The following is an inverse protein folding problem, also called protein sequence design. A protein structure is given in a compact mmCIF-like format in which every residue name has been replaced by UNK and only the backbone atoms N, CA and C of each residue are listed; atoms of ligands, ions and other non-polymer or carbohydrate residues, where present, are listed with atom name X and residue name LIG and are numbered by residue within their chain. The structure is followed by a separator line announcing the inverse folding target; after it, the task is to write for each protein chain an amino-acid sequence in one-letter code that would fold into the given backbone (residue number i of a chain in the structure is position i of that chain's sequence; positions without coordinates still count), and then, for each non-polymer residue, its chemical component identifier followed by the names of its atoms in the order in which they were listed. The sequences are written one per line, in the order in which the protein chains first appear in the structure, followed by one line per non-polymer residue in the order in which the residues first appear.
data_IF_823117865184
#
_entry.id   IF_823117865184
#
_cell.length_a   1.000
_cell.length_b   1.000
_cell.length_c   1.000
_cell.angle_alpha   90.00
_cell.angle_beta   90.00
_cell.angle_gamma   90.00
#
_symmetry.space_group_name_H-M   'P 1'
#
loop_
_entity.id
_entity.type
_entity.pdbx_description
1 polymer ?
#
# COMPACT_ATOMS: atom_id res chain seq x y z
N UNK A 1 9.46 -4.04 12.92
CA UNK A 1 8.87 -5.59 13.40
C UNK A 1 8.12 -6.23 13.41
N UNK A 2 7.41 -7.07 13.19
CA UNK A 2 5.70 -7.53 13.42
C UNK A 2 5.36 -7.63 15.27
N UNK A 3 6.38 -8.11 15.58
CA UNK A 3 6.32 -8.36 16.99
C UNK A 3 5.79 -7.07 17.79
N UNK A 4 6.04 -5.88 17.51
CA UNK A 4 5.80 -4.74 18.37
C UNK A 4 4.65 -4.06 17.90
N UNK A 5 3.71 -4.97 17.17
CA UNK A 5 2.13 -4.44 17.45
C UNK A 5 1.41 -4.23 18.81
N UNK A 6 1.12 -2.56 18.50
CA UNK A 6 0.28 -2.10 19.85
C UNK A 6 1.50 -1.63 21.00
N UNK A 7 2.64 -1.77 20.97
CA UNK A 7 3.59 -1.06 22.19
C UNK A 7 3.65 0.33 21.18
N UNK A 8 3.73 1.18 22.39
CA UNK A 8 4.57 3.04 21.80
C UNK A 8 5.98 2.28 21.51
N UNK A 9 6.68 3.04 20.86
CA UNK A 9 8.39 2.85 20.62
C UNK A 9 8.53 4.50 20.30
N UNK A 10 10.01 4.73 20.58
CA UNK A 10 10.82 5.83 20.35
C UNK A 10 11.23 5.45 18.93
N UNK A 11 11.48 6.78 18.21
CA UNK A 11 12.50 6.75 17.15
C UNK A 11 12.82 8.17 16.72
N UNK A 12 14.42 7.34 16.29
CA UNK A 12 15.18 8.63 16.37
C UNK A 12 15.70 8.86 14.70
N UNK A 13 15.73 10.21 14.07
CA UNK A 13 16.16 10.30 12.31
C UNK A 13 17.95 10.95 12.60
N UNK A 14 18.63 10.12 12.09
CA UNK A 14 19.90 10.99 12.05
C UNK A 14 20.59 10.74 10.57
N UNK A 15 20.77 11.81 10.07
CA UNK A 15 20.97 11.96 8.45
C UNK A 15 19.63 11.56 7.97
N UNK A 16 20.31 10.00 7.04
CA UNK A 16 18.89 9.11 6.21
C UNK A 16 19.18 7.89 6.78
N UNK A 17 19.00 7.45 8.32
CA UNK A 17 18.74 6.76 8.93
C UNK A 17 17.98 6.99 9.99
N UNK A 18 16.84 6.20 9.80
CA UNK A 18 15.52 6.31 11.20
C UNK A 18 15.60 5.09 12.02
N UNK A 19 15.82 5.24 13.72
CA UNK A 19 16.20 4.22 14.10
C UNK A 19 15.05 4.20 14.80
N UNK A 20 14.67 2.80 15.14
CA UNK A 20 13.51 2.87 15.91
C UNK A 20 13.95 1.79 17.57
N UNK A 21 13.20 2.22 18.37
CA UNK A 21 13.84 1.81 19.96
C UNK A 21 12.35 1.23 20.53
N UNK A 22 12.92 0.02 21.05
CA UNK A 22 11.73 -0.41 22.30
C UNK A 22 12.44 -0.72 23.52
N UNK A 23 12.03 0.38 24.46
CA UNK A 23 12.62 0.80 25.97
C UNK A 23 14.13 1.03 25.99
N UNK A 24 14.35 1.52 25.02
CA UNK A 24 16.19 1.72 25.22
C UNK A 24 16.51 1.66 24.17
N UNK A 25 16.12 0.24 23.55
CA UNK A 25 16.73 -0.73 22.72
C UNK A 25 16.66 -0.42 21.54
N UNK A 26 17.60 -0.70 20.67
CA UNK A 26 17.62 -0.53 19.16
C UNK A 26 16.44 -1.83 18.51
N UNK A 27 15.46 -1.65 17.81
CA UNK A 27 14.68 -2.91 17.41
C UNK A 27 14.87 -2.45 16.01
N UNK A 28 15.16 -2.08 14.77
CA UNK A 28 14.64 -1.68 13.82
C UNK A 28 15.73 -0.53 13.33
N UNK A 29 16.12 -0.52 12.08
CA UNK A 29 17.07 0.70 11.35
C UNK A 29 15.97 0.27 10.01
N UNK A 30 15.78 1.84 9.75
CA UNK A 30 15.14 2.12 7.87
C UNK A 30 16.08 3.42 7.65
N UNK A 31 16.44 3.56 6.18
CA UNK A 31 16.84 4.64 5.07
C UNK A 31 14.99 5.43 5.23
N UNK A 32 15.65 6.29 5.24
CA UNK A 32 14.64 7.66 5.23
C UNK A 32 14.39 8.02 3.44
N UNK A 33 13.64 7.71 3.00
CA UNK A 33 12.94 8.23 1.64
C UNK A 33 12.88 9.71 1.22
N UNK A 34 13.07 10.29 0.57
CA UNK A 34 13.17 11.71 -0.16
C UNK A 34 11.91 11.70 -0.68
N UNK A 35 11.18 10.42 -1.00
CA UNK A 35 10.09 10.78 -1.53
C UNK A 35 9.05 10.77 -0.98
N UNK A 36 8.24 12.21 -0.97
CA UNK A 36 6.81 12.35 -0.05
C UNK A 36 6.25 11.00 -0.22
N UNK A 37 5.51 10.61 0.95
CA UNK A 37 4.51 9.48 1.10
C UNK A 37 4.70 8.23 0.51
N UNK A 38 6.23 7.91 0.34
CA UNK A 38 6.80 6.63 -0.04
C UNK A 38 6.80 5.81 0.95
N UNK A 39 6.66 4.43 1.06
CA UNK A 39 6.72 3.70 1.85
C UNK A 39 8.16 3.08 1.84
N UNK A 40 8.87 3.04 3.28
CA UNK A 40 10.20 2.42 3.03
C UNK A 40 9.63 1.25 4.04
N UNK A 41 9.98 0.05 3.42
CA UNK A 41 9.53 -1.29 4.15
C UNK A 41 10.71 -2.35 4.36
N UNK A 42 10.59 -3.06 5.06
CA UNK A 42 11.56 -4.16 5.79
C UNK A 42 10.78 -5.19 5.55
N UNK A 43 11.04 -6.81 4.84
CA UNK A 43 10.39 -7.57 4.44
C UNK A 43 10.64 -8.32 5.57
N UNK A 44 11.91 -8.23 6.20
CA UNK A 44 11.62 -9.13 7.70
C UNK A 44 10.83 -8.94 8.60
N UNK A 45 10.26 -7.76 8.68
CA UNK A 45 9.02 -6.94 9.74
C UNK A 45 8.14 -7.48 9.34
N UNK A 46 7.27 -8.17 8.30
CA UNK A 46 6.48 -8.43 8.00
C UNK A 46 5.68 -9.58 8.41
N UNK A 47 4.74 -9.61 9.36
CA UNK A 47 4.21 -11.17 10.23
C UNK A 47 4.16 -12.30 9.15
N UNK A 48 4.23 -13.27 9.32
CA UNK A 48 3.77 -14.83 8.39
C UNK A 48 2.02 -14.73 8.54
N UNK A 49 2.00 -15.11 7.00
CA UNK A 49 0.43 -14.79 7.00
C UNK A 49 -0.25 -13.26 6.78
N UNK A 50 0.21 -12.28 6.57
CA UNK A 50 -0.10 -10.98 6.72
C UNK A 50 -1.03 -11.29 5.16
N UNK A 51 -0.01 -11.82 4.24
CA UNK A 51 -1.18 -11.44 2.66
C UNK A 51 -3.14 -12.51 2.77
N UNK A 52 -3.10 -12.98 4.51
CA UNK A 52 -4.60 -13.69 4.50
C UNK A 52 -5.09 -12.90 5.36
N UNK A 53 -5.25 -11.38 4.93
CA UNK A 53 -5.97 -10.72 5.85
C UNK A 53 -7.40 -10.69 5.61
N UNK A 54 -7.71 -10.57 6.66
CA UNK A 54 -9.22 -11.14 6.90
C UNK A 54 -10.20 -9.54 7.03
N UNK A 55 -9.69 -8.40 6.42
CA UNK A 55 -10.13 -7.41 6.34
C UNK A 55 -10.88 -7.08 5.43
N UNK A 56 -11.31 -5.94 5.67
CA UNK A 56 -12.66 -5.54 4.64
C UNK A 56 -12.10 -5.44 3.56
N UNK A 57 -11.22 -4.91 2.67
CA UNK A 57 -10.63 -5.06 1.58
C UNK A 57 -9.34 -5.91 1.25
N UNK A 58 -9.20 -7.03 0.15
CA UNK A 58 -8.64 -7.72 -0.46
C UNK A 58 -8.09 -6.93 -1.85
N UNK A 59 -7.20 -7.61 -2.70
CA UNK A 59 -6.90 -7.65 -4.01
C UNK A 59 -7.97 -7.60 -4.81
N UNK A 60 -8.55 -9.19 -4.57
CA UNK A 60 -9.79 -9.36 -5.20
C UNK A 60 -11.15 -8.56 -5.23
N UNK A 61 -11.14 -7.51 -3.83
CA UNK A 61 -12.22 -6.70 -3.54
C UNK A 61 -12.30 -5.52 -4.75
N UNK A 62 -10.35 -5.21 -5.01
CA UNK A 62 -10.37 -4.11 -6.27
C UNK A 62 -10.00 -4.41 -7.34
N UNK A 63 -9.88 -5.55 -7.88
CA UNK A 63 -10.02 -6.54 -9.32
C UNK A 63 -11.34 -6.58 -9.33
N UNK A 64 -12.49 -6.82 -8.28
CA UNK A 64 -13.66 -7.01 -8.79
C UNK A 64 -13.92 -5.51 -9.47
N UNK A 65 -14.17 -4.62 -8.59
CA UNK A 65 -14.71 -3.30 -8.39
C UNK A 65 -13.95 -2.75 -9.76
N UNK A 66 -13.15 -2.77 -10.43
CA UNK A 66 -12.40 -2.08 -10.84
C UNK A 66 -12.52 -2.92 -12.19
N UNK A 67 -13.25 -4.31 -12.49
CA UNK A 67 -13.73 -5.06 -13.48
C UNK A 67 -15.39 -4.75 -13.99
N UNK A 68 -15.67 -3.67 -12.94
CA UNK A 68 -17.24 -3.29 -13.32
C UNK A 68 -16.91 -1.63 -14.25
N UNK A 69 -15.52 -0.68 -14.58
CA UNK A 69 -15.62 0.06 -14.89
C UNK A 69 -14.77 -0.35 -16.53
N UNK A 70 -14.11 -1.43 -16.47
CA UNK A 70 -13.47 -2.10 -17.70
C UNK A 70 -11.97 -2.71 -17.44
N UNK A 71 -11.88 -3.81 -18.79
CA UNK A 71 -10.26 -4.26 -18.22
C UNK A 71 -9.22 -3.49 -18.26
N UNK A 72 -9.08 -2.31 -19.08
CA UNK A 72 -7.73 -1.52 -18.69
C UNK A 72 -8.06 -1.11 -17.61
N UNK A 73 -9.06 -0.23 -16.78
CA UNK A 73 -8.65 0.07 -15.11
C UNK A 73 -8.88 -1.03 -14.69
N UNK A 74 -8.87 -2.51 -15.05
CA UNK A 74 -8.45 -3.51 -14.07
C UNK A 74 -7.46 -4.19 -13.71
N UNK A 75 -6.12 -3.79 -14.87
CA UNK A 75 -4.87 -3.80 -15.51
C UNK A 75 -4.28 -3.09 -14.48
N UNK A 76 -4.85 -1.55 -14.42
CA UNK A 76 -4.30 -0.39 -13.77
C UNK A 76 -3.96 -0.99 -12.32
N UNK A 77 -5.32 -1.14 -11.50
CA UNK A 77 -5.66 -1.52 -10.59
C UNK A 77 -4.51 -2.82 -10.04
N UNK A 78 -4.09 -3.96 -11.11
CA UNK A 78 -3.19 -5.41 -10.96
C UNK A 78 -1.91 -4.48 -10.76
N UNK A 79 -1.57 -3.85 -11.76
CA UNK A 79 -0.07 -3.08 -11.80
C UNK A 79 0.06 -2.27 -10.34
N UNK A 80 -1.27 -1.37 -9.85
CA UNK A 80 -0.77 -0.61 -8.84
C UNK A 80 -0.65 -2.01 -7.61
N UNK A 81 -1.22 -2.77 -7.08
CA UNK A 81 -1.46 -3.96 -6.37
C UNK A 81 -0.06 -4.44 -6.67
N UNK A 82 -0.03 -5.14 -7.81
CA UNK A 82 1.91 -5.86 -7.51
C UNK A 82 3.16 -4.80 -7.53
N UNK A 83 2.71 -3.34 -7.90
CA UNK A 83 4.02 -2.24 -7.74
C UNK A 83 4.19 -2.33 -6.16
N UNK A 84 3.54 -2.79 -5.03
CA UNK A 84 3.92 -2.48 -3.73
C UNK A 84 4.07 -3.97 -3.41
N UNK A 85 5.23 -3.79 -2.01
CA UNK A 85 6.24 -4.98 -1.61
C UNK A 85 4.93 -5.94 -0.45
N UNK A 86 3.91 -4.91 -0.05
CA UNK A 86 2.77 -5.11 0.89
C UNK A 86 1.68 -4.62 0.06
N UNK A 87 0.42 -5.76 -0.69
CA UNK A 87 -0.40 -5.23 -1.52
C UNK A 87 -1.68 -4.16 -1.10
N UNK A 88 -1.82 -4.23 0.98
CA UNK A 88 -2.37 -3.16 1.75
C UNK A 88 -2.14 -2.01 1.39
N UNK A 89 -0.77 -1.63 0.72
CA UNK A 89 -0.07 -0.32 0.76
C UNK A 89 -0.47 0.22 -0.54
N UNK A 90 -1.28 -0.25 -1.75
CA UNK A 90 -1.91 -0.23 -2.34
C UNK A 90 -3.16 0.44 -2.32
N UNK A 91 -4.39 -0.11 -1.53
CA UNK A 91 -5.31 -0.43 -1.45
C UNK A 91 -6.38 1.12 -1.69
N UNK A 92 -5.02 2.22 -0.60
CA UNK A 92 -5.85 3.38 -0.66
C UNK A 92 -5.86 4.36 -1.92
N UNK A 93 -4.93 4.03 -2.67
CA UNK A 93 -4.53 4.43 -4.39
C UNK A 93 -5.68 3.87 -5.21
N UNK A 94 -6.01 2.69 -5.09
CA UNK A 94 -7.05 1.73 -5.97
C UNK A 94 -8.52 2.48 -5.38
N UNK A 95 -8.86 2.66 -4.39
CA UNK A 95 -9.96 3.95 -3.69
C UNK A 95 -9.47 4.67 -4.35
N UNK A 96 -8.71 5.29 -4.71
CA UNK A 96 -8.63 6.96 -5.15
C UNK A 96 -9.08 7.13 -7.06
N UNK A 97 -8.16 5.89 -7.94
CA UNK A 97 -8.71 5.90 -8.55
C UNK A 97 -10.05 5.41 -8.93
N UNK A 98 -10.79 4.30 -8.56
CA UNK A 98 -11.65 4.02 -8.73
C UNK A 98 -12.57 4.86 -8.32
N UNK A 99 -12.67 6.09 -7.30
CA UNK A 99 -13.31 6.57 -7.20
C UNK A 99 -13.48 7.86 -8.38
N UNK A 100 -12.81 7.96 -9.45
CA UNK A 100 -12.70 9.06 -10.22
C UNK A 100 -14.01 8.29 -11.13
N UNK A 101 -14.24 7.28 -11.12
CA UNK A 101 -15.51 6.48 -11.88
C UNK A 101 -16.52 6.69 -11.64
N UNK A 102 -16.98 7.62 -10.34
CA UNK A 102 -18.14 7.82 -9.82
C UNK A 102 -19.06 8.83 -10.99
N UNK A 103 -20.45 8.68 -10.18
CA UNK A 103 -21.52 9.83 -10.94
C UNK A 103 -21.25 10.09 -12.43
N UNK A 104 -21.43 8.54 -12.90
CA UNK A 104 -21.27 8.06 -14.49
C UNK A 104 -19.86 8.09 -15.34
N UNK A 105 -18.80 8.58 -14.61
CA UNK A 105 -17.48 8.88 -15.34
C UNK A 105 -16.87 7.64 -15.27
N UNK A 106 -17.40 6.43 -15.21
CA UNK A 106 -17.00 5.12 -15.66
C UNK A 106 -16.22 4.58 -17.40
N UNK A 107 -16.79 5.21 -18.04
CA UNK A 107 -16.47 5.22 -19.32
C UNK A 107 -15.22 6.12 -19.74
N UNK A 108 -14.72 7.61 -19.14
CA UNK A 108 -14.25 8.54 -19.18
C UNK A 108 -12.73 7.94 -18.30
N UNK A 109 -13.07 7.13 -17.09
CA UNK A 109 -12.36 6.36 -16.82
C UNK A 109 -11.59 5.28 -16.73
N UNK A 110 -11.96 4.23 -17.53
CA UNK A 110 -11.59 3.58 -18.68
C UNK A 110 -11.09 3.79 -20.00
N UNK A 111 -11.59 4.75 -19.93
CA UNK A 111 -10.46 5.24 -21.88
C UNK A 111 -9.18 6.18 -21.16
N UNK A 112 -9.17 6.56 -20.18
CA UNK A 112 -7.86 7.09 -19.37
C UNK A 112 -6.92 6.28 -19.07
N UNK A 113 -7.12 4.86 -18.68
CA UNK A 113 -6.77 3.86 -18.41
C UNK A 113 -6.34 3.10 -19.55
N UNK A 114 -6.95 3.28 -20.75
CA UNK A 114 -6.33 2.81 -21.78
C UNK A 114 -5.21 3.24 -22.96
N UNK A 115 -4.35 4.97 -22.01
CA UNK A 115 -3.73 5.58 -22.72
C UNK A 115 -2.09 5.80 -21.61
N UNK A 116 -2.44 4.69 -20.70
CA UNK A 116 -1.53 4.84 -19.65
C UNK A 116 -0.71 3.40 -19.92
#
# INVERSE_FOLDING_TARGET
PHQLVGRTVDVRITGQVLTVFDQGTTVATHRVSHKRGAYVTDYEHIPSGMDSTRGLWTSDYFYREASKTGPATRKVIEELIAAKAIPAQAYQSCRNVLSMGKHGNKPILEEACQRL
#
